data_IF_665210475649
#
_entry.id   IF_665210475649
#
_cell.length_a   1.000
_cell.length_b   1.000
_cell.length_c   1.000
_cell.angle_alpha   90.00
_cell.angle_beta   90.00
_cell.angle_gamma   90.00
#
_symmetry.space_group_name_H-M   'P 1'
#
loop_
_entity.id
_entity.type
_entity.pdbx_description
1 polymer ?
#
# COMPACT_ATOMS: atom_id res chain seq x y z
N UNK A 1 2.72 -3.91 11.65
CA UNK A 1 2.91 -2.43 10.32
C UNK A 1 1.49 -2.01 11.11
N UNK A 2 1.25 -0.93 11.80
CA UNK A 2 0.25 0.04 12.60
C UNK A 2 0.13 1.16 11.39
N UNK A 3 -1.26 1.88 11.82
CA UNK A 3 -1.40 3.06 10.93
C UNK A 3 -0.43 4.16 11.54
N UNK A 4 -0.01 4.47 12.93
CA UNK A 4 0.69 5.42 13.37
C UNK A 4 2.23 5.12 12.58
N UNK A 5 2.46 4.33 12.03
CA UNK A 5 3.99 4.18 11.90
C UNK A 5 3.85 3.91 10.20
N UNK A 6 2.65 3.91 9.22
CA UNK A 6 2.72 4.13 7.96
C UNK A 6 2.24 5.14 7.41
N UNK A 7 1.34 5.83 8.39
CA UNK A 7 0.72 6.57 7.37
C UNK A 7 1.38 8.29 8.28
N UNK A 8 2.13 8.79 6.90
CA UNK A 8 2.59 10.40 7.37
C UNK A 8 2.17 10.99 6.81
N UNK A 9 1.85 12.81 7.03
CA UNK A 9 1.36 13.49 6.14
C UNK A 9 2.57 14.41 5.09
N UNK A 10 1.48 14.27 4.17
CA UNK A 10 2.28 14.93 3.07
C UNK A 10 1.37 16.21 2.56
N UNK A 11 2.07 17.24 2.82
CA UNK A 11 1.75 18.42 2.05
C UNK A 11 2.01 18.84 0.60
N UNK A 12 1.73 19.30 -0.11
CA UNK A 12 2.46 19.65 -1.83
C UNK A 12 1.68 21.51 -2.15
N UNK A 13 2.48 21.96 -2.36
CA UNK A 13 2.71 23.63 -3.03
C UNK A 13 3.36 23.83 -3.80
N UNK A 14 2.95 24.14 -4.81
CA UNK A 14 3.40 25.05 -5.90
C UNK A 14 2.88 25.44 -7.29
N UNK A 15 3.53 25.64 -8.12
CA UNK A 15 2.51 25.71 -9.54
C UNK A 15 2.00 24.95 -9.93
N UNK A 16 0.75 24.45 -10.43
CA UNK A 16 -0.10 23.36 -10.58
C UNK A 16 -0.90 22.72 -9.65
N UNK A 17 -0.60 23.19 -8.45
CA UNK A 17 -1.09 22.35 -6.97
C UNK A 17 -2.50 23.23 -6.91
N UNK A 18 -3.77 22.30 -6.84
CA UNK A 18 -5.16 22.98 -6.51
C UNK A 18 -5.04 23.07 -4.69
N UNK A 19 -5.37 24.20 -4.54
CA UNK A 19 -4.93 24.36 -3.00
C UNK A 19 -5.82 24.61 -2.13
N UNK A 20 -7.08 24.17 -2.43
CA UNK A 20 -8.22 24.03 -2.27
C UNK A 20 -8.69 22.17 -2.39
N UNK A 21 -7.49 20.93 -2.31
CA UNK A 21 -7.89 20.30 -2.67
C UNK A 21 -7.29 18.86 -1.07
N UNK A 22 -8.39 18.35 -0.70
CA UNK A 22 -8.07 17.50 -0.17
C UNK A 22 -8.38 16.03 -0.49
N UNK A 23 -7.08 15.54 -0.69
CA UNK A 23 -7.44 13.75 -1.23
C UNK A 23 -7.51 12.54 -0.31
N UNK A 24 -8.20 12.02 -0.80
CA UNK A 24 -8.51 10.79 0.12
C UNK A 24 -7.17 9.71 -0.80
N UNK A 25 -6.78 9.94 -1.82
CA UNK A 25 -6.13 9.13 -2.62
C UNK A 25 -5.12 8.22 -2.30
N UNK A 26 -4.81 6.73 -2.66
CA UNK A 26 -3.78 6.21 -1.63
C UNK A 26 -2.11 6.20 -2.26
N UNK A 27 -1.62 7.31 -1.75
CA UNK A 27 -0.56 7.84 -2.14
C UNK A 27 0.89 7.25 -1.25
N UNK A 28 2.33 7.13 -1.96
CA UNK A 28 3.11 6.83 -1.09
C UNK A 28 4.51 7.53 -1.52
N UNK A 29 5.58 7.20 -0.59
CA UNK A 29 7.24 7.89 -0.54
C UNK A 29 7.32 7.69 -1.92
N UNK A 30 7.75 6.54 -2.80
CA UNK A 30 7.58 5.78 -3.48
C UNK A 30 7.16 6.84 -5.12
N UNK A 31 6.22 7.44 -5.02
CA UNK A 31 5.18 8.42 -5.67
C UNK A 31 6.09 9.91 -5.98
N UNK A 32 6.62 10.23 -4.91
CA UNK A 32 7.48 11.65 -5.16
C UNK A 32 8.88 11.76 -6.16
N UNK A 33 9.46 10.47 -6.19
CA UNK A 33 10.65 10.29 -7.59
C UNK A 33 10.14 10.38 -8.78
N UNK A 34 8.74 9.98 -9.08
CA UNK A 34 8.19 10.21 -10.59
C UNK A 34 7.54 11.68 -10.73
N UNK A 35 6.75 11.95 -9.26
CA UNK A 35 6.17 13.16 -9.54
C UNK A 35 7.43 14.42 -9.76
N UNK A 36 8.85 14.37 -8.83
CA UNK A 36 9.52 15.60 -9.13
C UNK A 36 9.98 15.40 -10.34
N UNK A 37 10.68 14.07 -11.31
CA UNK A 37 10.76 14.01 -12.73
C UNK A 37 9.83 14.96 -13.25
N UNK A 38 8.37 14.25 -13.78
CA UNK A 38 7.46 14.85 -14.31
C UNK A 38 7.08 16.47 -14.16
N UNK A 39 7.32 16.73 -13.10
CA UNK A 39 7.66 18.33 -13.41
C UNK A 39 8.43 19.23 -13.58
N UNK A 40 9.75 18.95 -14.05
CA UNK A 40 10.94 19.01 -14.68
C UNK A 40 10.86 18.45 -16.31
N UNK A 41 9.99 17.95 -16.73
CA UNK A 41 9.68 17.64 -18.03
C UNK A 41 10.80 16.58 -18.22
N UNK A 42 11.19 15.64 -17.27
CA UNK A 42 12.29 14.70 -17.32
C UNK A 42 11.61 13.14 -17.22
N UNK A 43 11.90 12.45 -18.27
CA UNK A 43 11.21 11.21 -18.22
C UNK A 43 11.39 10.26 -17.13
N UNK A 44 10.22 9.44 -16.56
CA UNK A 44 9.84 8.40 -15.58
C UNK A 44 10.58 7.28 -16.15
N UNK A 45 11.51 6.13 -15.67
CA UNK A 45 11.96 4.86 -15.48
C UNK A 45 11.32 4.45 -15.36
N UNK A 46 10.45 3.28 -16.27
CA UNK A 46 9.81 2.35 -16.16
C UNK A 46 10.22 1.30 -14.64
N UNK A 47 11.59 1.71 -14.14
CA UNK A 47 11.66 1.03 -12.92
C UNK A 47 10.92 1.56 -11.43
N UNK A 48 10.60 2.68 -11.83
CA UNK A 48 10.00 3.64 -10.78
C UNK A 48 8.14 2.73 -10.75
N UNK A 49 8.44 1.97 -9.45
CA UNK A 49 7.28 1.37 -8.89
C UNK A 49 5.66 2.51 -8.61
N UNK A 50 6.65 3.82 -8.16
CA UNK A 50 5.39 4.81 -8.09
C UNK A 50 4.87 5.47 -9.59
N UNK A 51 3.61 6.42 -9.24
CA UNK A 51 2.74 7.07 -9.84
C UNK A 51 3.68 8.44 -9.62
N UNK A 52 3.38 9.28 -10.79
CA UNK A 52 3.14 10.78 -10.41
C UNK A 52 2.46 11.43 -9.82
N UNK A 53 2.36 12.55 -9.15
CA UNK A 53 1.38 13.17 -8.30
C UNK A 53 0.30 14.24 -9.06
N UNK A 54 1.30 14.26 -10.26
CA UNK A 54 0.94 15.64 -10.80
C UNK A 54 -0.64 15.70 -11.48
N UNK A 55 -1.20 14.64 -11.87
CA UNK A 55 -2.61 14.75 -11.82
C UNK A 55 -3.55 14.73 -11.01
N UNK A 56 -3.00 13.81 -9.74
CA UNK A 56 -3.89 14.16 -8.18
C UNK A 56 -3.62 15.29 -7.94
N UNK A 57 -2.42 16.15 -8.07
CA UNK A 57 -2.15 17.17 -7.34
C UNK A 57 -2.96 18.79 -8.11
N UNK A 58 -3.46 18.75 -9.51
CA UNK A 58 -3.94 19.30 -10.43
C UNK A 58 -5.69 19.41 -10.18
N UNK A 59 -5.82 17.95 -8.97
CA UNK A 59 -7.18 18.04 -8.44
C UNK A 59 -8.57 17.45 -9.72
N UNK A 60 -7.65 16.74 -10.62
CA UNK A 60 -8.06 15.83 -11.98
C UNK A 60 -8.91 15.03 -11.57
N UNK A 61 -10.51 15.06 -11.95
CA UNK A 61 -11.45 14.22 -11.12
C UNK A 61 -11.18 12.74 -12.15
N UNK A 62 -10.72 12.75 -13.68
CA UNK A 62 -10.91 11.67 -14.32
C UNK A 62 -9.40 10.81 -14.17
N UNK A 63 -8.62 11.29 -13.12
CA UNK A 63 -7.30 10.54 -12.59
C UNK A 63 -6.75 9.47 -12.19
N UNK A 64 -7.03 8.20 -13.47
CA UNK A 64 -6.45 7.02 -13.67
C UNK A 64 -5.60 6.70 -12.40
N UNK A 65 -6.00 6.16 -11.11
CA UNK A 65 -5.25 5.67 -9.91
C UNK A 65 -5.15 4.69 -9.08
N UNK A 66 -4.36 4.08 -8.71
CA UNK A 66 -4.04 3.12 -7.74
C UNK A 66 -5.44 2.73 -6.67
N UNK A 67 -6.25 1.67 -6.90
CA UNK A 67 -6.88 1.08 -6.16
C UNK A 67 -6.59 0.65 -4.84
N UNK A 68 -5.33 0.37 -5.07
CA UNK A 68 -4.42 0.01 -3.51
C UNK A 68 -3.16 -0.09 -3.96
N UNK A 69 -2.41 -0.13 -2.48
CA UNK A 69 -1.12 0.26 -2.42
C UNK A 69 -0.43 -0.62 -0.97
N UNK A 70 0.54 -1.83 -1.78
CA UNK A 70 1.63 -2.18 -0.79
C UNK A 70 2.63 -1.80 -0.23
N UNK A 71 2.73 -2.34 1.10
CA UNK A 71 4.07 -1.89 1.60
C UNK A 71 4.52 -3.42 2.87
N UNK A 72 5.87 -3.06 2.84
CA UNK A 72 6.17 -4.17 2.77
C UNK A 72 7.46 -3.53 4.47
N UNK A 73 7.92 -4.47 4.86
CA UNK A 73 8.24 -4.46 6.49
C UNK A 73 9.45 -5.44 6.75
N UNK A 74 10.45 -5.92 6.69
CA UNK A 74 11.37 -7.15 7.17
C UNK A 74 12.36 -6.13 8.46
N UNK A 75 11.89 -6.96 9.85
CA UNK A 75 12.78 -6.82 10.71
C UNK A 75 14.00 -7.19 11.36
N UNK A 76 14.70 -6.29 11.56
CA UNK A 76 16.11 -6.77 11.88
C UNK A 76 16.59 -7.84 12.64
N UNK A 77 16.06 -7.52 13.92
CA UNK A 77 16.45 -8.37 15.07
C UNK A 77 15.65 -9.62 15.08
N UNK A 78 14.36 -10.10 14.40
CA UNK A 78 13.66 -11.32 14.18
C UNK A 78 13.31 -10.94 12.48
N UNK A 79 13.74 -12.32 12.24
CA UNK A 79 13.56 -12.51 10.88
C UNK A 79 11.68 -12.44 10.25
N UNK A 80 11.15 -11.56 10.73
CA UNK A 80 9.56 -11.12 10.63
C UNK A 80 9.83 -10.83 9.20
N UNK A 81 9.26 -10.83 8.05
CA UNK A 81 8.96 -10.05 7.46
C UNK A 81 7.04 -10.04 7.73
N UNK A 82 6.50 -8.60 6.86
CA UNK A 82 5.50 -8.33 7.50
C UNK A 82 4.80 -7.61 5.93
N UNK A 83 3.81 -7.81 5.35
CA UNK A 83 3.16 -7.22 4.03
C UNK A 83 1.94 -6.80 4.51
N UNK A 84 1.72 -5.39 4.13
CA UNK A 84 0.44 -4.95 4.15
C UNK A 84 -0.19 -4.41 3.25
N UNK A 85 -1.51 -4.75 2.70
CA UNK A 85 -2.38 -4.59 1.14
C UNK A 85 -3.43 -3.34 2.13
N UNK A 86 -3.27 -2.41 0.98
CA UNK A 86 -4.90 -1.40 1.73
C UNK A 86 -5.28 -1.45 0.13
N UNK A 87 -6.71 -1.20 0.38
CA UNK A 87 -7.36 -1.40 -0.96
C UNK A 87 -9.14 -0.69 -0.15
N UNK A 88 -8.76 0.71 -0.37
CA UNK A 88 -10.43 1.73 -0.11
C UNK A 88 -10.23 1.50 1.50
N UNK A 89 -11.13 1.07 1.79
CA UNK A 89 -11.27 1.27 3.64
C UNK A 89 -10.73 -0.03 4.31
N UNK A 90 -10.11 -0.83 3.69
CA UNK A 90 -9.23 -1.88 4.38
C UNK A 90 -7.80 -2.02 3.96
N UNK A 91 -7.22 -2.75 4.94
CA UNK A 91 -6.31 -3.15 5.15
C UNK A 91 -5.51 -4.64 5.72
N UNK A 92 -4.94 -5.27 4.65
CA UNK A 92 -4.92 -6.78 5.28
C UNK A 92 -3.45 -6.75 5.39
N UNK A 93 -2.66 -7.43 6.36
CA UNK A 93 -1.54 -8.03 6.70
C UNK A 93 -1.09 -9.21 6.70
N UNK A 94 -0.36 -9.78 6.07
CA UNK A 94 0.35 -11.17 6.02
C UNK A 94 1.53 -11.06 6.58
N UNK A 95 2.40 -11.59 8.01
CA UNK A 95 3.28 -11.64 8.39
C UNK A 95 3.81 -13.54 8.32
N UNK A 96 4.87 -13.93 8.40
CA UNK A 96 5.74 -14.47 8.60
C UNK A 96 4.58 -15.66 9.89
N UNK A 97 4.81 -16.74 9.90
CA UNK A 97 4.64 -17.85 10.07
C UNK A 97 2.58 -18.02 10.02
N UNK A 98 2.50 -17.07 8.70
CA UNK A 98 1.00 -17.40 8.18
C UNK A 98 0.33 -16.53 9.38
N UNK A 99 0.61 -15.67 9.83
CA UNK A 99 0.07 -14.86 10.77
C UNK A 99 -1.04 -13.68 9.84
N UNK A 100 -2.59 -13.30 10.01
CA UNK A 100 -3.05 -12.85 9.21
C UNK A 100 -3.76 -11.80 9.89
N UNK A 101 -3.87 -10.66 9.41
CA UNK A 101 -4.82 -9.54 10.28
C UNK A 101 -5.66 -8.78 8.88
N UNK A 102 -6.80 -8.40 9.20
CA UNK A 102 -7.98 -7.53 8.45
C UNK A 102 -8.37 -6.63 9.62
N UNK A 103 -8.51 -5.11 9.14
CA UNK A 103 -8.91 -4.31 9.78
C UNK A 103 -9.40 -3.30 8.92
N UNK A 104 -10.77 -2.94 9.18
CA UNK A 104 -11.34 -1.58 8.32
C UNK A 104 -11.23 -0.49 9.35
N UNK A 105 -10.63 0.05 8.22
CA UNK A 105 -9.71 1.62 8.99
C UNK A 105 -11.30 2.68 9.04
N UNK A 106 -12.17 2.54 8.23
CA UNK A 106 -13.08 3.35 8.66
C UNK A 106 -14.00 3.06 9.76
N UNK A 107 -13.70 2.10 10.30
CA UNK A 107 -14.29 1.87 11.72
C UNK A 107 -13.64 1.99 12.87
N UNK A 108 -12.28 1.24 12.28
CA UNK A 108 -11.22 1.07 13.16
C UNK A 108 -10.00 2.06 12.76
N UNK A 109 -10.09 2.79 12.90
CA UNK A 109 -8.48 3.63 12.30
C UNK A 109 -7.31 3.73 13.34
N UNK A 110 -7.26 2.72 13.94
CA UNK A 110 -6.23 2.39 14.84
C UNK A 110 -5.83 1.20 14.81
N UNK A 111 -6.06 0.12 13.70
CA UNK A 111 -6.46 -1.09 13.55
C UNK A 111 -6.30 -2.20 14.67
N UNK A 112 -6.88 -1.24 15.33
CA UNK A 112 -6.96 -1.69 17.25
C UNK A 112 -7.93 -3.10 17.39
N UNK A 113 -8.67 -4.13 16.67
CA UNK A 113 -9.81 -4.80 16.24
C UNK A 113 -9.04 -6.09 15.22
N UNK A 114 -8.32 -7.03 15.37
CA UNK A 114 -8.49 -8.00 14.07
C UNK A 114 -9.54 -8.21 13.83
N UNK A 115 -10.40 -8.70 12.26
CA UNK A 115 -11.36 -8.86 12.08
C UNK A 115 -11.28 -10.46 10.85
N UNK A 116 -9.46 -10.55 11.02
CA UNK A 116 -9.49 -11.31 9.65
C UNK A 116 -9.74 -13.23 10.74
N UNK A 117 -10.29 -13.11 11.87
CA UNK A 117 -10.37 -14.70 12.57
C UNK A 117 -11.97 -14.86 12.13
N UNK A 118 -12.94 -13.69 12.12
CA UNK A 118 -14.30 -13.89 11.92
C UNK A 118 -15.09 -14.21 10.66
N UNK A 119 -16.00 -14.82 11.17
CA UNK A 119 -16.59 -15.65 9.53
C UNK A 119 -17.48 -14.33 8.71
N UNK A 120 -17.89 -13.90 9.49
CA UNK A 120 -19.07 -12.73 8.43
C UNK A 120 -17.84 -11.69 7.78
N UNK A 121 -16.57 -11.81 8.01
CA UNK A 121 -15.30 -10.85 7.06
C UNK A 121 -15.18 -12.16 5.80
N UNK A 122 -15.46 -13.64 5.58
CA UNK A 122 -14.18 -14.00 5.13
C UNK A 122 -14.49 -13.93 3.05
N UNK A 123 -15.57 -13.56 3.25
CA UNK A 123 -15.47 -13.02 1.47
C UNK A 123 -14.83 -11.91 1.31
N UNK A 124 -14.37 -10.68 1.99
CA UNK A 124 -13.81 -9.68 1.98
C UNK A 124 -12.21 -9.63 2.39
N UNK A 125 -11.92 -10.84 3.44
CA UNK A 125 -10.52 -11.02 3.36
C UNK A 125 -10.11 -11.51 2.34
N UNK A 126 -10.95 -12.80 1.95
CA UNK A 126 -10.34 -13.35 0.38
C UNK A 126 -10.13 -12.62 -0.64
N UNK A 127 -10.88 -11.00 -1.37
CA UNK A 127 -11.00 -10.04 -1.98
C UNK A 127 -9.33 -9.06 -1.70
N UNK A 128 -9.38 -9.49 -0.27
CA UNK A 128 -8.13 -8.99 0.13
C UNK A 128 -6.77 -9.46 -0.21
N UNK A 129 -7.00 -11.07 -0.39
CA UNK A 129 -5.75 -11.93 -0.51
C UNK A 129 -5.47 -11.76 -1.95
N UNK A 130 -6.78 -11.75 -2.75
CA UNK A 130 -6.40 -12.08 -4.04
C UNK A 130 -6.34 -10.34 -4.75
N UNK A 131 -6.71 -9.57 -4.46
CA UNK A 131 -5.67 -8.18 -4.41
C UNK A 131 -4.30 -8.38 -4.26
N UNK A 132 -3.76 -8.37 -3.19
CA UNK A 132 -2.49 -8.90 -2.77
C UNK A 132 -1.83 -9.65 -3.95
N UNK A 133 -2.12 -10.60 -4.16
CA UNK A 133 -1.43 -11.73 -5.08
C UNK A 133 -1.33 -10.53 -6.20
N UNK A 134 -2.35 -9.90 -6.92
CA UNK A 134 -2.34 -9.37 -8.09
C UNK A 134 -1.19 -7.74 -8.20
N UNK A 135 -1.16 -7.74 -6.53
CA UNK A 135 -0.08 -6.18 -6.19
C UNK A 135 1.08 -6.49 -7.01
N UNK A 136 1.51 -8.20 -5.89
CA UNK A 136 2.96 -8.53 -6.23
C UNK A 136 3.39 -9.49 -7.55
N UNK A 137 2.52 -9.76 -8.21
CA UNK A 137 2.79 -9.87 -9.57
C UNK A 137 3.37 -9.09 -10.43
N UNK A 138 2.40 -7.72 -10.23
CA UNK A 138 2.89 -6.63 -11.14
C UNK A 138 4.04 -5.93 -11.01
N UNK A 139 5.04 -6.24 -9.72
CA UNK A 139 6.20 -5.93 -9.70
C UNK A 139 7.14 -6.61 -9.70
N UNK A 140 6.71 -7.90 -10.33
CA UNK A 140 7.60 -9.42 -10.66
C UNK A 140 8.33 -9.76 -9.15
N UNK A 141 7.04 -9.39 -7.89
CA UNK A 141 7.50 -9.97 -6.73
C UNK A 141 7.10 -11.62 -6.45
N UNK A 142 7.72 -12.42 -5.70
CA UNK A 142 7.10 -14.15 -5.56
C UNK A 142 6.26 -13.77 -4.35
N UNK A 143 5.03 -14.58 -4.45
CA UNK A 143 4.33 -14.85 -3.53
C UNK A 143 4.60 -15.72 -2.29
N UNK A 144 4.41 -14.73 -1.41
CA UNK A 144 4.87 -15.40 0.00
C UNK A 144 3.09 -16.28 0.11
N UNK A 145 3.36 -17.74 0.24
CA UNK A 145 1.72 -18.18 0.25
C UNK A 145 1.53 -18.95 1.54
N UNK A 146 2.68 -19.26 2.15
CA UNK A 146 2.82 -20.29 3.52
C UNK A 146 3.68 -19.44 4.39
N UNK A 147 3.49 -19.17 5.66
CA UNK A 147 4.55 -18.61 6.26
C UNK A 147 5.52 -19.62 6.85
N UNK A 148 5.83 -20.55 5.85
CA UNK A 148 7.44 -21.67 6.43
C UNK A 148 8.27 -21.20 4.90
N UNK A 149 8.36 -20.02 4.51
CA UNK A 149 9.50 -19.75 3.39
C UNK A 149 10.83 -19.39 4.04
N UNK A 150 11.75 -19.67 4.63
CA UNK A 150 12.90 -19.48 5.76
C UNK A 150 13.28 -20.39 5.84
N UNK A 151 13.35 -21.73 5.83
CA UNK A 151 14.48 -22.78 6.42
C UNK A 151 14.69 -23.86 5.20
N UNK A 152 15.90 -22.64 4.49
CA UNK A 152 16.50 -23.65 3.39
C UNK A 152 16.87 -22.42 2.52
N UNK A 153 18.50 -22.26 3.70
CA UNK A 153 19.68 -21.70 2.72
C UNK A 153 20.62 -21.92 3.73
N UNK A 154 20.86 -23.23 3.72
CA UNK A 154 22.25 -23.70 3.97
C UNK A 154 23.16 -23.88 2.62
#
# INVERSE_FOLDING_TARGET
MTEEMMRVPLILRGPGVNRSLDSQSLVANIDLAPTIRELYGLAVPETCQGRSLCSLMAGDENAEWRAGLMTEHYGLHEHVWQRAWYCGRWKFVLQGHGFKDLYDLADDPFDCRNLAGDGHYRERRQMMLDGRLVALQRVGDVPVVSGDSEASAG
#
